data_IF_222907114719
#
_entry.id   IF_222907114719
#
_cell.length_a   1.000
_cell.length_b   1.000
_cell.length_c   1.000
_cell.angle_alpha   90.00
_cell.angle_beta   90.00
_cell.angle_gamma   90.00
#
_symmetry.space_group_name_H-M   'P 1'
#
loop_
_entity.id
_entity.type
_entity.pdbx_description
1 polymer ?
#
# COMPACT_ATOMS: atom_id res chain seq x y z
N UNK A 1 -25.75 0.54 12.86
CA UNK A 1 -26.42 0.65 14.02
C UNK A 1 -24.41 0.95 14.52
N UNK A 2 -23.74 0.50 14.70
CA UNK A 2 -22.13 0.13 14.75
C UNK A 2 -21.84 1.55 14.31
N UNK A 3 -21.81 2.00 13.52
CA UNK A 3 -21.13 3.27 12.53
C UNK A 3 -21.50 4.60 13.30
N UNK A 4 -22.88 4.32 13.36
CA UNK A 4 -23.88 5.57 14.16
C UNK A 4 -23.11 5.89 15.21
N UNK A 5 -22.87 4.83 16.28
CA UNK A 5 -22.47 5.44 17.52
C UNK A 5 -21.27 6.08 17.41
N UNK A 6 -20.26 4.70 17.01
CA UNK A 6 -19.20 5.59 16.82
C UNK A 6 -18.95 7.21 15.84
N UNK A 7 -19.66 7.74 14.90
CA UNK A 7 -19.97 8.95 14.68
C UNK A 7 -20.31 9.88 15.64
N UNK A 8 -20.94 9.45 16.76
CA UNK A 8 -21.86 10.52 17.40
C UNK A 8 -20.82 10.30 18.88
N UNK A 9 -19.65 9.73 19.10
CA UNK A 9 -18.72 9.35 19.88
C UNK A 9 -17.83 10.23 19.44
N UNK A 10 -17.09 10.24 17.91
CA UNK A 10 -16.29 11.06 17.71
C UNK A 10 -16.82 12.56 17.55
N UNK A 11 -17.87 12.43 17.20
CA UNK A 11 -18.67 14.28 17.28
C UNK A 11 -18.47 14.86 18.28
N UNK A 12 -18.48 14.25 19.90
CA UNK A 12 -18.40 14.51 21.20
C UNK A 12 -17.15 14.72 21.61
N UNK A 13 -16.02 13.78 21.18
CA UNK A 13 -14.69 13.83 21.73
C UNK A 13 -13.97 15.42 21.18
N UNK A 14 -14.85 15.64 19.61
CA UNK A 14 -14.39 16.93 19.49
C UNK A 14 -14.67 18.14 19.66
N UNK A 15 -16.27 17.98 20.20
CA UNK A 15 -16.37 19.32 20.60
C UNK A 15 -15.96 19.12 22.71
N UNK A 16 -15.60 18.40 23.04
CA UNK A 16 -15.30 18.24 24.26
C UNK A 16 -13.50 17.89 24.54
N UNK A 17 -13.42 17.68 23.70
CA UNK A 17 -11.93 16.93 24.26
C UNK A 17 -10.52 18.00 22.99
N UNK A 18 -11.22 18.51 21.86
CA UNK A 18 -10.45 19.23 21.50
C UNK A 18 -9.39 20.64 21.67
N UNK A 19 -10.00 21.15 22.92
CA UNK A 19 -8.80 21.72 23.48
C UNK A 19 -7.44 20.68 24.31
N UNK A 20 -8.49 19.38 24.94
CA UNK A 20 -6.71 18.80 24.92
C UNK A 20 -6.14 17.80 23.87
N UNK A 21 -6.90 18.05 22.76
CA UNK A 21 -6.34 17.26 21.59
C UNK A 21 -5.09 18.57 21.56
N UNK A 22 -5.05 19.59 22.07
CA UNK A 22 -4.45 20.52 21.27
C UNK A 22 -2.95 20.67 22.11
N UNK A 23 -2.78 19.58 23.44
CA UNK A 23 -1.69 19.75 23.78
C UNK A 23 -0.97 18.19 23.73
N UNK A 24 -1.37 17.63 22.76
CA UNK A 24 -1.16 16.29 22.14
C UNK A 24 0.35 16.58 21.56
N UNK A 25 1.34 15.70 22.77
CA UNK A 25 2.94 15.87 22.26
C UNK A 25 2.77 15.24 20.52
N UNK A 26 3.25 15.55 19.81
CA UNK A 26 3.84 15.28 18.53
C UNK A 26 4.54 13.58 18.28
N UNK A 27 4.78 13.75 19.50
CA UNK A 27 5.81 12.08 19.91
C UNK A 27 4.74 11.64 20.25
N UNK A 28 3.54 11.54 20.54
CA UNK A 28 2.60 10.66 20.75
C UNK A 28 2.20 9.96 19.73
N UNK A 29 2.18 11.10 19.18
CA UNK A 29 1.33 10.88 17.57
C UNK A 29 2.24 10.64 16.22
N UNK A 30 3.33 10.58 16.49
CA UNK A 30 4.40 9.95 15.71
C UNK A 30 4.14 8.34 15.88
N UNK A 31 4.07 8.10 17.49
CA UNK A 31 4.31 7.26 18.04
C UNK A 31 2.97 5.60 17.58
N UNK A 32 1.99 6.60 17.63
CA UNK A 32 0.78 5.73 17.06
C UNK A 32 0.74 5.23 15.32
N UNK A 33 1.29 6.63 14.59
CA UNK A 33 1.23 6.16 13.67
C UNK A 33 2.49 4.97 13.46
N UNK A 34 3.70 5.01 14.15
CA UNK A 34 4.51 4.33 13.66
C UNK A 34 4.13 2.95 14.09
N UNK A 35 3.87 2.42 15.20
CA UNK A 35 3.15 1.39 15.64
C UNK A 35 2.28 0.97 14.43
N UNK A 36 1.17 1.63 14.00
CA UNK A 36 0.07 1.24 13.16
C UNK A 36 0.95 0.93 11.60
N UNK A 37 1.74 1.31 10.99
CA UNK A 37 2.50 1.00 9.69
C UNK A 37 3.25 0.26 9.77
N UNK A 38 3.82 -0.30 11.17
CA UNK A 38 4.79 -1.46 11.57
C UNK A 38 3.92 -2.73 11.13
N UNK A 39 3.09 -2.92 11.45
CA UNK A 39 1.80 -3.77 11.64
C UNK A 39 1.55 -4.29 10.10
N UNK A 40 1.79 -2.62 9.35
CA UNK A 40 0.63 -3.06 7.83
C UNK A 40 1.99 -3.91 7.04
N UNK A 41 3.39 -3.30 7.29
CA UNK A 41 4.23 -3.58 6.66
C UNK A 41 5.32 -5.38 6.46
N UNK A 42 4.49 -6.09 5.40
CA UNK A 42 4.72 -7.37 5.41
C UNK A 42 5.58 -8.05 4.44
N UNK A 43 6.89 -7.73 5.41
CA UNK A 43 8.39 -8.18 4.87
C UNK A 43 8.48 -9.46 3.91
N UNK A 44 7.83 -10.63 4.68
CA UNK A 44 7.78 -11.71 4.25
C UNK A 44 7.44 -11.92 2.61
N UNK A 45 6.27 -11.08 2.26
CA UNK A 45 5.55 -11.10 0.87
C UNK A 45 6.33 -10.20 -0.02
N UNK A 46 7.58 -9.46 0.28
CA UNK A 46 8.29 -8.74 -0.49
C UNK A 46 9.41 -9.21 -0.83
N UNK A 47 9.87 -10.44 0.13
CA UNK A 47 11.02 -11.48 0.18
C UNK A 47 10.05 -12.67 -1.26
N UNK A 48 9.21 -13.24 -1.20
CA UNK A 48 8.68 -14.29 -1.78
C UNK A 48 8.14 -13.35 -3.55
N UNK A 49 7.72 -11.99 -2.99
CA UNK A 49 7.65 -11.70 -4.79
C UNK A 49 9.17 -11.31 -5.43
N UNK A 50 10.59 -10.89 -4.89
CA UNK A 50 11.51 -11.41 -5.16
C UNK A 50 11.79 -12.47 -5.83
N UNK A 51 11.72 -13.83 -5.12
CA UNK A 51 11.86 -14.78 -6.00
C UNK A 51 10.86 -15.92 -6.98
N UNK A 52 9.86 -15.16 -7.11
CA UNK A 52 8.86 -15.58 -7.46
C UNK A 52 8.97 -14.76 -9.34
N UNK A 53 8.58 -13.40 -9.20
CA UNK A 53 8.51 -12.49 -10.46
C UNK A 53 9.50 -11.24 -10.43
N UNK A 54 10.79 -11.04 -10.75
CA UNK A 54 11.53 -10.39 -11.00
C UNK A 54 11.06 -8.97 -11.79
N UNK A 55 10.15 -8.81 -12.44
CA UNK A 55 9.18 -7.86 -12.77
C UNK A 55 8.03 -7.09 -11.77
N UNK A 56 7.66 -7.72 -11.21
CA UNK A 56 6.64 -7.55 -10.25
C UNK A 56 7.31 -6.49 -9.29
N UNK A 57 8.12 -7.40 -8.73
CA UNK A 57 9.67 -6.69 -7.51
C UNK A 57 9.67 -5.26 -7.91
N UNK A 58 10.24 -5.22 -9.55
CA UNK A 58 10.71 -4.19 -10.25
C UNK A 58 9.87 -2.91 -10.07
N UNK A 59 8.15 -3.43 -10.08
CA UNK A 59 6.95 -2.12 -10.38
C UNK A 59 6.63 -2.19 -8.56
N UNK A 60 6.49 -3.12 -7.71
CA UNK A 60 7.03 -2.46 -6.63
C UNK A 60 7.98 -1.70 -5.91
N UNK A 61 9.42 -1.63 -6.52
CA UNK A 61 10.32 -0.49 -5.98
C UNK A 61 10.05 0.50 -6.70
N UNK A 62 9.50 0.67 -7.79
CA UNK A 62 9.32 1.67 -8.79
C UNK A 62 8.01 2.85 -7.45
N UNK A 63 7.00 1.85 -7.57
CA UNK A 63 6.00 2.72 -6.56
C UNK A 63 6.57 2.85 -5.37
N UNK A 64 7.77 2.26 -4.57
CA UNK A 64 7.98 2.64 -3.25
C UNK A 64 9.21 3.87 -3.15
N UNK A 65 9.61 3.64 -4.38
CA UNK A 65 11.27 5.02 -4.44
C UNK A 65 9.82 5.76 -5.07
N UNK A 66 9.15 5.91 -5.80
CA UNK A 66 8.46 7.36 -6.64
C UNK A 66 7.64 8.01 -5.69
N UNK A 67 7.10 6.92 -4.83
CA UNK A 67 6.14 7.91 -3.49
C UNK A 67 7.10 8.41 -2.51
N UNK A 68 8.09 8.09 -2.00
CA UNK A 68 9.08 8.44 -1.41
C UNK A 68 10.36 9.60 -1.84
N UNK A 69 10.17 9.61 -3.28
CA UNK A 69 10.89 10.70 -3.71
C UNK A 69 10.73 11.86 -4.35
N UNK A 70 9.22 11.22 -5.22
CA UNK A 70 8.98 12.28 -5.83
C UNK A 70 7.50 13.07 -5.24
N UNK A 71 6.41 11.85 -5.00
CA UNK A 71 5.35 12.38 -4.53
C UNK A 71 4.37 11.46 -4.64
N UNK A 72 3.31 11.32 -3.77
CA UNK A 72 2.75 9.61 -3.44
C UNK A 72 1.68 10.06 -4.98
N UNK A 73 1.04 11.12 -5.70
CA UNK A 73 0.37 10.99 -6.71
C UNK A 73 1.13 10.20 -8.31
N UNK A 74 2.27 11.12 -8.59
CA UNK A 74 3.09 10.65 -9.34
C UNK A 74 3.69 9.46 -9.43
N UNK A 75 4.36 8.68 -7.78
CA UNK A 75 4.85 7.29 -7.74
C UNK A 75 3.60 6.20 -7.85
N UNK A 76 2.42 6.75 -7.70
CA UNK A 76 1.09 5.68 -8.14
C UNK A 76 0.44 5.68 -9.31
N UNK A 77 0.81 6.38 -10.16
CA UNK A 77 0.74 6.74 -11.37
C UNK A 77 1.60 5.87 -12.24
N UNK A 78 3.45 6.04 -12.06
CA UNK A 78 4.19 5.50 -12.67
C UNK A 78 4.15 4.17 -12.08
N UNK A 79 3.83 3.52 -11.16
CA UNK A 79 3.75 1.50 -10.61
C UNK A 79 2.43 1.27 -11.19
N UNK A 80 1.29 1.99 -11.12
CA UNK A 80 -0.01 1.97 -12.04
C UNK A 80 0.26 1.81 -13.58
N UNK A 81 1.04 2.62 -14.22
CA UNK A 81 1.40 2.16 -14.90
C UNK A 81 2.50 1.38 -15.97
N UNK A 82 3.21 1.21 -15.16
CA UNK A 82 4.07 0.28 -15.65
C UNK A 82 3.75 -1.46 -15.64
N UNK A 83 2.79 -1.50 -14.41
CA UNK A 83 1.59 -2.88 -14.11
C UNK A 83 0.39 -3.12 -15.18
N UNK A 84 -0.10 -2.04 -15.44
CA UNK A 84 -0.23 -1.77 -17.08
C UNK A 84 -0.37 -2.52 -18.12
N UNK A 85 1.67 -2.19 -18.30
CA UNK A 85 2.21 -2.51 -19.96
C UNK A 85 2.80 -3.86 -19.46
N UNK A 86 3.25 -4.46 -18.21
CA UNK A 86 3.39 -5.70 -18.04
C UNK A 86 2.43 -6.21 -18.03
N UNK A 87 0.50 -5.72 -17.89
CA UNK A 87 -0.27 -6.29 -17.73
C UNK A 87 -0.65 -6.90 -19.48
N UNK A 88 -0.56 -6.05 -20.24
CA UNK A 88 -0.46 -5.77 -21.77
C UNK A 88 0.00 -6.84 -22.72
N UNK A 89 1.58 -6.49 -21.70
CA UNK A 89 2.05 -7.47 -22.75
C UNK A 89 2.25 -8.76 -22.22
N UNK A 90 1.96 -9.58 -21.20
CA UNK A 90 1.64 -10.88 -20.99
C UNK A 90 0.14 -11.01 -21.83
N UNK A 91 -1.00 -10.27 -22.27
CA UNK A 91 -2.41 -10.61 -23.22
C UNK A 91 -1.23 -10.83 -24.37
N UNK A 92 -0.41 -9.43 -24.85
CA UNK A 92 -0.14 -9.48 -25.96
C UNK A 92 0.55 -10.64 -26.74
N UNK A 93 1.60 -11.48 -25.62
CA UNK A 93 2.46 -12.32 -25.49
C UNK A 93 2.17 -13.55 -24.78
N UNK A 94 0.81 -14.59 -24.79
CA UNK A 94 1.16 -15.79 -23.80
C UNK A 94 2.57 -16.35 -24.10
N UNK A 95 3.22 -16.79 -22.92
CA UNK A 95 3.61 -17.70 -23.02
C UNK A 95 3.51 -19.14 -23.56
N UNK A 96 3.83 -19.55 -24.54
CA UNK A 96 3.44 -20.43 -25.48
C UNK A 96 3.22 -22.03 -23.99
N UNK A 97 1.96 -22.21 -23.90
CA UNK A 97 1.72 -23.39 -22.90
C UNK A 97 1.97 -24.55 -23.97
N UNK A 98 2.93 -25.13 -23.96
CA UNK A 98 3.33 -26.34 -24.64
C UNK A 98 2.60 -27.49 -23.45
N UNK A 99 1.34 -27.57 -24.35
CA UNK A 99 -0.10 -28.80 -23.93
C UNK A 99 0.69 -29.82 -24.10
N UNK A 100 1.52 -30.62 -23.12
CA UNK A 100 2.30 -32.00 -23.77
C UNK A 100 0.97 -33.01 -23.17
N UNK A 101 0.90 -33.60 -23.95
CA UNK A 101 0.18 -34.83 -24.46
C UNK A 101 0.67 -35.75 -22.90
N UNK A 102 -0.42 -35.52 -21.68
CA UNK A 102 -0.36 -37.02 -20.95
C UNK A 102 -0.19 -38.36 -21.84
N UNK A 103 -0.15 -39.14 -21.92
CA UNK A 103 -0.40 -40.49 -22.21
C UNK A 103 -1.77 -41.06 -21.50
#
# INVERSE_FOLDING_TARGET
MSNIVMSICMCLTLLFLAPVFSYTPLVALSAIIASAMIGLIKCKKFYYLYKTDKFDFLICMVGALGVVFISMTYGLALSIGLALVRALLYIARPPSCKLGKMP
#
